data_IF_897047776569
#
_entry.id   IF_897047776569
#
_cell.length_a   1.000
_cell.length_b   1.000
_cell.length_c   1.000
_cell.angle_alpha   90.00
_cell.angle_beta   90.00
_cell.angle_gamma   90.00
#
_symmetry.space_group_name_H-M   'P 1'
#
loop_
_entity.id
_entity.type
_entity.pdbx_description
1 polymer ?
#
# COMPACT_ATOMS: atom_id res chain seq x y z
N UNK A 1 15.12 6.13 -6.51
CA UNK A 1 13.20 6.49 -6.70
C UNK A 1 13.05 8.05 -6.12
N UNK A 2 12.27 8.55 -6.38
CA UNK A 2 11.09 9.47 -5.42
C UNK A 2 9.53 8.99 -5.16
N UNK A 3 9.72 8.06 -5.77
CA UNK A 3 8.34 7.33 -5.48
C UNK A 3 7.95 7.30 -3.88
N UNK A 4 6.93 7.73 -3.54
CA UNK A 4 6.14 7.92 -2.37
C UNK A 4 4.84 7.09 -2.10
N UNK A 5 5.11 6.05 -1.59
CA UNK A 5 3.64 5.31 -1.06
C UNK A 5 3.17 5.95 -0.28
N UNK A 6 1.70 6.21 0.18
CA UNK A 6 0.29 6.26 0.77
C UNK A 6 -0.56 5.41 0.61
N UNK A 7 -1.52 4.87 1.75
CA UNK A 7 -2.28 4.91 1.90
C UNK A 7 -3.27 5.94 2.38
N UNK A 8 -4.46 5.54 1.99
CA UNK A 8 -5.98 6.36 2.45
C UNK A 8 -7.08 5.76 2.98
N UNK A 9 -7.65 5.93 3.44
CA UNK A 9 -8.93 5.37 4.53
C UNK A 9 -9.86 6.06 3.79
N UNK A 10 -10.80 5.67 3.10
CA UNK A 10 -11.35 6.50 2.23
C UNK A 10 -12.89 6.34 3.01
N UNK A 11 -13.71 7.30 2.94
CA UNK A 11 -15.24 7.87 3.39
C UNK A 11 -15.78 6.94 1.97
N UNK A 12 -16.86 6.30 1.99
CA UNK A 12 -17.81 5.81 1.01
C UNK A 12 -18.22 7.25 -0.19
N UNK A 13 -18.31 8.20 0.31
CA UNK A 13 -18.64 9.00 -0.71
C UNK A 13 -17.33 9.65 -1.21
N UNK A 14 -16.29 9.79 -0.80
CA UNK A 14 -14.82 9.76 -1.48
C UNK A 14 -14.51 8.71 -2.15
N UNK A 15 -14.45 7.22 -2.16
CA UNK A 15 -14.49 6.06 -2.72
C UNK A 15 -15.51 6.19 -3.91
N UNK A 16 -16.73 6.68 -3.65
CA UNK A 16 -17.41 6.76 -4.96
C UNK A 16 -16.99 7.57 -5.83
N UNK A 17 -16.64 8.53 -5.46
CA UNK A 17 -16.32 9.76 -6.50
C UNK A 17 -15.07 9.19 -7.12
N UNK A 18 -13.34 8.94 -6.32
CA UNK A 18 -12.76 8.01 -7.27
C UNK A 18 -13.31 7.29 -8.10
N UNK A 19 -14.55 6.26 -7.87
CA UNK A 19 -14.71 4.83 -8.65
C UNK A 19 -15.24 5.29 -10.24
N UNK A 20 -15.98 7.18 -9.57
CA UNK A 20 -16.71 7.83 -10.84
C UNK A 20 -15.73 8.76 -12.12
N UNK A 21 -14.55 9.12 -11.65
CA UNK A 21 -13.57 9.53 -11.90
C UNK A 21 -13.18 8.79 -13.09
N UNK A 22 -12.62 8.99 -14.52
CA UNK A 22 -12.13 8.44 -15.21
C UNK A 22 -10.91 7.67 -14.98
N UNK A 23 -10.84 6.00 -15.20
CA UNK A 23 -9.11 5.96 -15.33
C UNK A 23 -8.35 6.46 -15.27
N UNK A 24 -8.03 7.01 -16.63
CA UNK A 24 -6.54 7.91 -16.70
C UNK A 24 -6.42 9.33 -15.59
N UNK A 25 -7.92 10.04 -15.37
CA UNK A 25 -8.29 11.01 -14.47
C UNK A 25 -8.03 10.94 -13.10
N UNK A 26 -7.51 9.55 -12.61
CA UNK A 26 -7.51 8.89 -11.01
C UNK A 26 -6.18 9.71 -10.23
N UNK A 27 -4.99 9.69 -11.04
CA UNK A 27 -3.54 10.12 -10.59
C UNK A 27 -3.82 11.61 -9.59
N UNK A 28 -4.30 12.49 -10.94
CA UNK A 28 -4.76 13.73 -10.89
C UNK A 28 -5.82 14.18 -9.69
N UNK A 29 -6.72 13.23 -9.59
CA UNK A 29 -7.99 13.23 -8.78
C UNK A 29 -7.09 13.16 -7.25
N UNK A 30 -6.50 12.17 -7.38
CA UNK A 30 -5.57 11.72 -5.74
C UNK A 30 -4.70 13.08 -5.47
N UNK A 31 -3.95 13.46 -6.03
CA UNK A 31 -3.37 14.53 -6.03
C UNK A 31 -3.71 15.75 -5.62
N UNK A 32 -4.54 16.07 -6.62
CA UNK A 32 -5.82 17.24 -6.55
C UNK A 32 -6.81 17.41 -5.22
N UNK A 33 -7.61 16.35 -5.62
CA UNK A 33 -8.72 16.47 -4.23
C UNK A 33 -8.38 15.53 -3.15
N UNK A 34 -7.82 14.83 -3.25
CA UNK A 34 -7.57 13.68 -1.92
C UNK A 34 -6.62 13.98 -0.89
N UNK A 35 -5.49 14.43 -1.53
CA UNK A 35 -4.25 14.63 -0.61
C UNK A 35 -4.62 15.81 -0.15
N UNK A 36 -5.00 16.73 -0.98
CA UNK A 36 -4.79 18.06 -0.04
C UNK A 36 -5.69 18.25 0.84
N UNK A 37 -7.11 17.69 1.05
CA UNK A 37 -8.15 17.39 1.98
C UNK A 37 -7.47 16.17 3.02
N UNK A 38 -6.92 15.07 2.79
CA UNK A 38 -6.06 14.29 3.84
C UNK A 38 -5.19 14.29 4.67
N UNK A 39 -4.31 15.16 3.55
CA UNK A 39 -3.46 15.53 4.81
C UNK A 39 -3.38 16.92 5.40
N UNK A 40 -4.60 17.46 5.44
CA UNK A 40 -5.34 18.68 6.63
C UNK A 40 -6.04 18.31 7.34
N UNK A 41 -7.17 17.44 6.70
CA UNK A 41 -8.08 17.43 7.62
C UNK A 41 -8.75 15.97 7.88
N UNK A 42 -7.58 15.07 7.83
CA UNK A 42 -7.82 13.82 7.88
C UNK A 42 -6.86 13.01 8.09
N UNK A 43 -6.05 13.31 8.81
CA UNK A 43 -4.96 12.79 9.12
C UNK A 43 -4.70 11.38 9.98
N UNK A 44 -6.07 11.24 10.61
CA UNK A 44 -6.01 9.71 11.20
C UNK A 44 -6.45 8.30 9.95
N UNK A 45 -6.33 8.93 8.83
CA UNK A 45 -7.02 8.26 7.81
C UNK A 45 -5.96 8.27 6.39
N UNK A 46 -4.89 8.91 6.97
CA UNK A 46 -3.82 8.70 6.06
C UNK A 46 -2.74 8.02 6.40
N UNK A 47 -1.56 7.41 5.90
CA UNK A 47 -0.49 6.72 6.62
C UNK A 47 0.50 6.75 4.96
N UNK A 48 1.86 7.64 5.23
CA UNK A 48 3.03 7.96 4.43
C UNK A 48 3.76 6.26 4.10
N UNK A 49 4.04 5.76 3.46
CA UNK A 49 5.12 4.58 3.11
C UNK A 49 6.29 5.16 3.10
N UNK A 50 6.23 6.49 2.46
CA UNK A 50 7.95 7.11 1.50
C UNK A 50 8.64 5.80 0.85
N UNK A 51 9.46 5.37 0.95
CA UNK A 51 10.08 4.67 -0.05
C UNK A 51 10.11 2.82 0.20
N UNK A 52 9.29 2.47 1.59
CA UNK A 52 8.95 1.53 2.13
C UNK A 52 8.30 0.55 1.60
N UNK A 53 7.66 0.76 0.53
CA UNK A 53 6.79 -0.04 0.22
C UNK A 53 6.92 -1.20 -0.64
N UNK A 54 8.01 -0.98 -1.49
CA UNK A 54 8.49 -2.20 -2.44
C UNK A 54 9.03 -3.39 -1.62
N UNK A 55 9.79 -2.93 -0.73
CA UNK A 55 10.62 -3.54 0.12
C UNK A 55 9.11 -4.67 0.97
N UNK A 56 8.06 -4.00 1.32
CA UNK A 56 7.08 -4.12 2.42
C UNK A 56 6.71 -5.13 1.21
N UNK A 57 6.23 -4.69 0.12
CA UNK A 57 5.28 -5.65 -0.78
C UNK A 57 6.25 -6.88 -1.11
N UNK A 58 7.33 -7.19 -1.73
CA UNK A 58 8.05 -8.00 -1.42
C UNK A 58 8.10 -8.94 -0.70
N UNK A 59 8.30 -8.39 1.03
CA UNK A 59 8.41 -9.30 2.19
C UNK A 59 6.85 -9.83 2.32
N UNK A 60 5.65 -9.01 1.96
CA UNK A 60 4.20 -9.08 2.02
C UNK A 60 3.74 -10.36 1.25
N UNK A 61 4.01 -10.90 -0.18
CA UNK A 61 4.17 -11.11 -1.14
C UNK A 61 4.57 -13.10 -1.14
N UNK A 62 4.29 -13.67 -1.65
CA UNK A 62 4.87 -15.00 -2.04
C UNK A 62 6.04 -15.56 -1.86
N UNK A 63 6.14 -14.59 -3.27
CA UNK A 63 7.49 -14.90 -3.90
C UNK A 63 8.46 -13.92 -4.18
N UNK A 64 8.21 -13.23 -2.91
CA UNK A 64 9.16 -11.47 -3.18
C UNK A 64 9.39 -10.99 -4.40
N UNK A 65 8.36 -10.90 -5.49
CA UNK A 65 8.09 -10.40 -6.67
C UNK A 65 7.08 -9.18 -6.29
N UNK A 66 7.55 -8.04 -7.37
CA UNK A 66 6.99 -7.04 -7.51
C UNK A 66 6.04 -6.84 -8.20
N UNK A 67 5.01 -7.66 -8.13
CA UNK A 67 3.74 -8.15 -8.85
C UNK A 67 2.78 -7.69 -8.31
N UNK A 68 1.42 -6.93 -9.11
CA UNK A 68 0.43 -7.25 -9.20
C UNK A 68 -0.50 -8.41 -8.87
N UNK A 69 -1.67 -8.76 -8.55
CA UNK A 69 -2.48 -9.81 -8.00
C UNK A 69 -2.06 -11.09 -7.23
N UNK A 70 -1.03 -10.98 -6.13
CA UNK A 70 -0.40 -11.65 -5.31
C UNK A 70 -1.93 -12.14 -4.58
N UNK A 71 -1.44 -13.83 -4.44
CA UNK A 71 -2.39 -14.58 -4.00
C UNK A 71 -2.44 -14.79 -2.43
N UNK A 72 -0.92 -13.90 -1.73
CA UNK A 72 -0.72 -14.18 -0.41
C UNK A 72 -1.88 -13.89 0.44
N UNK A 73 -2.91 -14.16 0.30
CA UNK A 73 -4.32 -13.19 0.93
C UNK A 73 -4.29 -13.48 3.00
N UNK A 74 -4.71 -12.47 3.45
CA UNK A 74 -4.49 -11.19 2.95
C UNK A 74 -3.25 -10.39 2.44
N UNK A 75 -2.15 -10.73 2.98
CA UNK A 75 -0.73 -9.73 3.04
C UNK A 75 -0.50 -9.37 1.59
N UNK A 76 -0.27 -10.17 0.93
CA UNK A 76 -0.32 -9.70 -0.87
C UNK A 76 -1.04 -8.76 -1.21
N UNK A 77 -2.28 -8.62 -0.35
CA UNK A 77 -2.99 -7.75 -0.79
C UNK A 77 -2.84 -6.05 0.13
N UNK A 78 -1.94 -5.92 0.61
CA UNK A 78 -1.17 -4.85 1.83
C UNK A 78 -1.05 -3.23 0.69
N UNK A 79 0.14 -3.90 -0.25
CA UNK A 79 0.46 -2.92 -1.65
C UNK A 79 -0.19 -3.52 -2.79
N UNK A 80 0.23 -4.14 -3.61
CA UNK A 80 0.00 -4.08 -5.18
C UNK A 80 -1.63 -5.62 -5.45
N UNK A 81 -2.28 -5.73 -3.97
CA UNK A 81 -3.08 -6.79 -4.21
C UNK A 81 -4.47 -5.90 -4.07
N UNK A 82 -5.78 -6.76 -4.09
CA UNK A 82 -6.86 -6.15 -4.23
C UNK A 82 -7.25 -5.53 -5.65
N UNK A 83 -7.95 -4.84 -5.70
CA UNK A 83 -8.74 -4.00 -7.11
C UNK A 83 -8.25 -3.37 -8.17
N UNK A 84 -7.17 -3.35 -8.99
CA UNK A 84 -5.98 -2.48 -9.57
C UNK A 84 -7.33 -1.16 -10.26
N UNK A 85 -7.18 -0.19 -9.84
CA UNK A 85 -7.78 1.03 -10.19
C UNK A 85 -7.27 1.49 -11.20
N UNK A 86 -5.30 1.76 -11.43
CA UNK A 86 -4.35 2.19 -12.09
C UNK A 86 -3.26 1.95 -11.87
N UNK A 87 -2.09 1.61 -13.31
CA UNK A 87 -0.95 1.24 -13.15
C UNK A 87 -1.03 -0.39 -13.56
N UNK A 88 -1.95 -0.51 -14.36
CA UNK A 88 -1.73 -1.89 -15.21
C UNK A 88 -2.29 -2.14 -16.67
N UNK A 89 -2.59 -0.92 -17.48
CA UNK A 89 -2.48 -0.69 -18.30
C UNK A 89 -1.58 -0.22 -19.52
N UNK A 90 -1.27 -0.52 -20.84
CA UNK A 90 -0.48 0.29 -22.04
C UNK A 90 -0.74 1.66 -21.30
N UNK A 91 0.26 2.46 -21.22
CA UNK A 91 0.63 3.74 -20.51
C UNK A 91 -0.09 4.38 -19.47
N UNK A 92 -0.51 3.70 -18.13
CA UNK A 92 0.01 3.93 -16.66
C UNK A 92 1.25 3.40 -16.06
N UNK A 93 2.39 3.81 -16.65
CA UNK A 93 3.57 3.19 -16.03
C UNK A 93 4.36 4.46 -14.99
N UNK A 94 3.26 5.53 -14.82
CA UNK A 94 3.89 6.73 -14.27
C UNK A 94 3.11 6.91 -12.40
N UNK A 95 2.12 5.86 -12.25
CA UNK A 95 1.70 5.54 -11.42
C UNK A 95 0.79 4.39 -10.35
N UNK A 96 0.73 3.73 -9.72
CA UNK A 96 -0.25 2.77 -8.96
C UNK A 96 -1.23 3.35 -8.23
N UNK A 97 -2.50 2.95 -8.30
CA UNK A 97 -3.86 2.93 -7.61
C UNK A 97 -4.39 1.32 -7.49
N UNK A 98 -4.31 0.91 -6.24
CA UNK A 98 -4.63 0.05 -5.70
C UNK A 98 -6.21 -0.22 -4.59
N UNK A 99 -6.97 -0.60 -4.58
CA UNK A 99 -8.11 -0.57 -3.99
C UNK A 99 -8.20 -1.83 -3.12
N UNK A 100 -8.43 -1.60 -1.57
CA UNK A 100 -8.85 -2.87 -0.52
C UNK A 100 -9.84 -2.34 -0.21
N UNK A 101 -11.62 -2.90 -0.33
CA UNK A 101 -12.27 -3.08 0.27
C UNK A 101 -12.51 -3.52 1.39
N UNK A 102 -13.76 -2.69 2.44
CA UNK A 102 -13.95 -2.72 4.01
C UNK A 102 -13.89 -4.00 4.10
N UNK A 103 -14.21 -5.10 3.68
CA UNK A 103 -14.14 -6.37 4.15
C UNK A 103 -12.66 -6.71 3.98
N UNK A 104 -11.76 -6.64 3.15
CA UNK A 104 -10.48 -7.06 3.05
C UNK A 104 -9.47 -5.83 3.89
N UNK A 105 -9.75 -5.50 3.98
CA UNK A 105 -9.34 -4.30 5.08
C UNK A 105 -9.83 -4.77 6.44
N UNK A 106 -10.72 -5.31 6.96
CA UNK A 106 -10.83 -5.68 8.00
C UNK A 106 -10.15 -7.08 8.42
N UNK A 107 -10.27 -8.13 7.36
CA UNK A 107 -9.34 -9.26 7.15
C UNK A 107 -7.31 -8.75 7.62
N UNK A 108 -7.20 -7.38 6.81
CA UNK A 108 -6.00 -7.07 6.81
C UNK A 108 -5.73 -7.07 8.35
N UNK A 109 -6.49 -6.34 9.10
CA UNK A 109 -6.47 -5.38 10.40
C UNK A 109 -6.38 -6.88 11.33
N UNK A 110 -7.43 -7.88 10.90
CA UNK A 110 -7.06 -8.91 11.76
C UNK A 110 -6.27 -9.81 12.21
N UNK A 111 -5.44 -10.17 11.20
CA UNK A 111 -3.89 -10.59 11.13
C UNK A 111 -2.62 -10.16 10.94
N UNK A 112 -2.87 -8.79 10.38
CA UNK A 112 -1.88 -8.03 10.16
C UNK A 112 -0.67 -7.85 11.77
N UNK A 113 -1.31 -8.24 12.41
CA UNK A 113 -0.39 -8.62 13.62
C UNK A 113 0.39 -9.69 14.04
N UNK A 114 0.15 -10.79 13.14
CA UNK A 114 0.58 -12.33 13.55
C UNK A 114 2.08 -12.30 12.18
N UNK A 115 2.28 -11.25 11.61
CA UNK A 115 3.33 -10.65 10.90
C UNK A 115 4.23 -10.26 12.12
N UNK A 116 5.26 -11.14 12.48
CA UNK A 116 6.29 -10.86 13.33
C UNK A 116 7.86 -10.11 12.90
N UNK A 117 8.49 -9.20 13.52
CA UNK A 117 9.72 -8.92 12.54
C UNK A 117 10.96 -9.86 12.28
N UNK A 118 10.75 -11.16 12.93
CA UNK A 118 11.71 -12.18 12.56
C UNK A 118 10.84 -12.61 11.76
N UNK A 119 9.89 -13.16 11.06
CA UNK A 119 9.61 -13.46 9.97
C UNK A 119 9.79 -12.69 8.53
N UNK A 120 9.73 -11.19 9.01
CA UNK A 120 9.49 -10.60 7.84
C UNK A 120 10.98 -10.11 7.85
N UNK A 121 11.82 -10.09 8.51
CA UNK A 121 13.29 -10.09 8.35
C UNK A 121 14.04 -11.34 7.34
N UNK A 122 13.10 -12.43 7.67
CA UNK A 122 13.90 -14.06 7.21
C UNK A 122 13.49 -13.69 5.53
N UNK A 123 12.02 -13.21 5.20
CA UNK A 123 12.07 -12.86 3.55
C UNK A 123 12.57 -11.81 3.30
N UNK A 124 12.77 -10.36 4.08
CA UNK A 124 13.54 -9.46 3.39
C UNK A 124 14.77 -9.92 2.99
N UNK A 125 15.69 -10.30 3.11
CA UNK A 125 16.57 -10.90 3.21
C UNK A 125 17.05 -12.40 2.20
N UNK A 126 15.51 -12.68 1.95
CA UNK A 126 15.66 -13.41 0.67
C UNK A 126 15.10 -12.88 -0.97
N UNK A 127 15.10 -11.53 -0.60
CA UNK A 127 14.97 -10.52 -2.02
C UNK A 127 16.00 -11.07 -3.01
N UNK A 128 15.37 -11.18 -4.03
CA UNK A 128 16.52 -10.84 -5.02
C UNK A 128 17.08 -9.48 -5.04
N UNK A 129 18.50 -9.22 -4.50
CA UNK A 129 18.92 -7.68 -4.40
C UNK A 129 19.18 -6.86 -5.94
N UNK A 130 19.09 -7.95 -7.07
CA UNK A 130 19.10 -7.46 -8.67
C UNK A 130 17.90 -6.88 -8.67
N UNK A 131 16.67 -7.32 -8.38
CA UNK A 131 15.26 -7.28 -8.49
C UNK A 131 14.76 -6.06 -7.88
N UNK A 132 15.60 -5.80 -6.70
CA UNK A 132 15.08 -4.96 -5.34
C UNK A 132 15.93 -3.42 -5.83
N UNK A 133 17.16 -3.58 -6.62
CA UNK A 133 17.90 -2.45 -7.06
C UNK A 133 18.74 -1.58 -5.67
N UNK A 134 18.62 -2.00 -4.87
CA UNK A 134 18.97 -1.31 -3.59
C UNK A 134 19.52 -2.28 -2.75
N UNK A 135 20.99 -2.05 -1.83
CA UNK A 135 21.61 -3.30 -0.97
C UNK A 135 20.63 -3.95 0.02
N UNK A 136 20.72 -4.92 0.28
CA UNK A 136 19.89 -5.66 1.17
C UNK A 136 20.69 -5.08 2.64
N UNK A 137 20.48 -4.52 3.32
CA UNK A 137 21.08 -4.47 4.60
C UNK A 137 20.03 -4.13 5.58
N UNK A 138 20.54 -4.45 7.04
CA UNK A 138 19.91 -4.46 8.25
C UNK A 138 19.34 -3.14 8.44
N UNK A 139 19.98 -1.82 7.91
CA UNK A 139 19.40 -0.58 8.08
C UNK A 139 18.47 -0.18 6.94
N UNK A 140 17.88 -1.00 5.40
CA UNK A 140 17.01 -0.83 4.41
C UNK A 140 16.12 -1.68 5.39
N UNK A 141 16.28 -2.47 6.22
CA UNK A 141 15.46 -3.57 6.56
C UNK A 141 14.64 -2.84 8.14
N UNK A 142 15.30 -2.27 9.08
CA UNK A 142 14.99 -1.76 9.94
C UNK A 142 14.07 -0.87 9.53
N UNK A 143 14.40 0.30 8.63
CA UNK A 143 13.28 1.07 7.64
C UNK A 143 12.19 0.91 7.42
N UNK A 144 12.47 -0.40 6.69
CA UNK A 144 11.02 -1.19 6.09
C UNK A 144 10.07 -1.91 7.09
N UNK A 145 10.80 -1.91 8.22
CA UNK A 145 9.73 -2.91 9.25
C UNK A 145 9.18 -1.72 10.10
N UNK A 146 9.96 -0.54 10.38
CA UNK A 146 9.46 0.84 11.13
C UNK A 146 8.17 1.35 10.13
N UNK A 147 8.29 1.05 9.05
CA UNK A 147 6.98 1.76 8.11
C UNK A 147 5.96 1.04 8.46
N UNK A 148 6.20 -0.43 8.40
CA UNK A 148 5.34 -1.55 8.17
C UNK A 148 4.43 -1.63 9.52
N UNK A 149 5.71 -1.71 10.78
CA UNK A 149 5.10 -1.90 12.04
C UNK A 149 3.85 -0.68 12.41
N UNK A 150 4.64 0.80 12.38
CA UNK A 150 3.75 1.89 12.35
C UNK A 150 2.41 1.73 11.57
N UNK A 151 2.43 1.21 10.39
CA UNK A 151 0.95 1.19 9.52
C UNK A 151 0.14 0.52 10.62
N UNK A 152 0.39 -0.44 11.43
CA UNK A 152 -0.95 -1.65 11.77
C UNK A 152 -2.02 -0.78 12.51
N UNK A 153 -1.83 0.19 13.39
CA UNK A 153 -2.42 1.04 13.59
C UNK A 153 -3.52 2.21 12.74
N UNK A 154 -2.93 2.21 11.54
CA UNK A 154 -3.77 2.70 10.35
C UNK A 154 -4.95 1.94 9.89
N UNK A 155 -4.24 0.51 9.72
CA UNK A 155 -5.16 -0.55 9.34
C UNK A 155 -6.05 -0.75 10.45
N UNK A 156 -6.09 -0.78 11.59
CA UNK A 156 -6.82 -1.01 12.66
C UNK A 156 -7.83 0.27 12.86
N UNK A 157 -7.64 1.43 12.46
CA UNK A 157 -8.85 2.68 12.40
C UNK A 157 -9.14 2.48 11.15
N UNK A 158 -8.84 2.32 10.38
CA UNK A 158 -9.65 2.10 8.59
C UNK A 158 -10.29 1.24 8.64
N UNK A 159 -10.08 -0.13 9.36
CA UNK A 159 -11.54 -1.15 9.59
C UNK A 159 -12.36 -1.07 11.00
N UNK A 160 -11.83 -0.21 11.69
CA UNK A 160 -12.92 -0.05 12.87
C UNK A 160 -14.19 1.30 12.46
N UNK A 161 -13.55 1.96 11.39
CA UNK A 161 -14.39 2.68 10.86
C UNK A 161 -15.05 2.59 9.47
N UNK A 162 -14.82 1.13 9.36
CA UNK A 162 -15.40 0.16 7.95
C UNK A 162 -15.43 0.89 6.68
N UNK A 163 -13.81 1.53 6.93
CA UNK A 163 -13.23 2.26 5.05
C UNK A 163 -12.29 1.11 4.39
N UNK A 164 -12.73 1.42 2.95
CA UNK A 164 -11.99 0.89 1.90
C UNK A 164 -10.49 1.79 1.98
N UNK A 165 -9.77 0.78 1.32
CA UNK A 165 -8.10 1.78 1.20
C UNK A 165 -7.45 1.47 0.15
N UNK A 166 -7.15 2.65 -0.06
CA UNK A 166 -6.31 2.87 -1.14
C UNK A 166 -4.84 3.22 -0.91
N UNK A 167 -4.31 2.44 -2.06
CA UNK A 167 -2.11 2.42 -2.17
C UNK A 167 -2.47 3.05 -3.15
N UNK A 168 -1.37 4.15 -3.14
CA UNK A 168 -0.91 5.40 -4.27
C UNK A 168 0.80 5.35 -4.44
N UNK A 169 1.42 5.48 -5.59
CA UNK A 169 3.14 5.47 -5.85
C UNK A 169 2.85 6.06 -7.17
N UNK A 170 3.85 7.48 -7.15
CA UNK A 170 4.53 7.89 -8.06
C UNK A 170 5.18 7.14 -8.64
N UNK A 171 5.64 6.73 -10.15
CA UNK A 171 6.76 6.50 -10.19
C UNK A 171 7.63 6.81 -11.40
#
# INVERSE_FOLDING_TARGET
MGCLGVFFALSDRDLNKLLKTSRFERPDFISEDLEEIYFEKHIKYIYELDKSWDAMHRCLSNDGLLVFGDDNYPFGSIIMGGDILYGNGDDEEDYIITLKKSDLVKDIASKIESITKEKFKEKYFKIDEKDYEYPLSDEDFEYTWDYFYRSIDFWKTAADANRAVIFTVDQ
#
